data_IF_243263130510
#
_entry.id   IF_243263130510
#
_cell.length_a   1.000
_cell.length_b   1.000
_cell.length_c   1.000
_cell.angle_alpha   90.00
_cell.angle_beta   90.00
_cell.angle_gamma   90.00
#
_symmetry.space_group_name_H-M   'P 1'
#
loop_
_entity.id
_entity.type
_entity.pdbx_description
1 polymer ?
#
# COMPACT_ATOMS: atom_id res chain seq x y z
N UNK A 1 2.48 -0.28 30.50
CA UNK A 1 2.07 -1.24 29.30
C UNK A 1 0.60 -1.94 29.55
N UNK A 2 -0.44 -1.25 29.14
CA UNK A 2 -1.98 -1.37 29.30
C UNK A 2 -1.81 -2.86 28.72
N UNK A 3 -2.49 -4.18 29.26
CA UNK A 3 -2.47 -5.22 28.35
C UNK A 3 -3.68 -4.57 27.27
N UNK A 4 -3.25 -5.07 26.13
CA UNK A 4 -4.35 -4.94 25.08
C UNK A 4 -5.33 -6.06 25.46
N UNK A 5 -7.12 -5.63 25.18
CA UNK A 5 -8.31 -6.31 25.24
C UNK A 5 -8.40 -7.56 24.66
N UNK A 6 -8.61 -8.46 25.38
CA UNK A 6 -8.82 -9.91 24.08
C UNK A 6 -9.34 -9.68 22.58
N UNK A 7 -10.69 -9.08 23.04
CA UNK A 7 -11.62 -8.70 22.22
C UNK A 7 -11.28 -7.88 21.10
N UNK A 8 -10.22 -7.09 21.35
CA UNK A 8 -9.45 -6.02 20.18
C UNK A 8 -9.25 -7.19 19.73
N UNK A 9 -7.92 -8.11 19.69
CA UNK A 9 -7.10 -9.07 19.33
C UNK A 9 -7.79 -9.98 18.75
N UNK A 10 -8.92 -10.74 18.93
CA UNK A 10 -9.83 -11.38 18.39
C UNK A 10 -10.36 -10.56 16.61
N UNK A 11 -10.89 -9.42 17.06
CA UNK A 11 -11.46 -8.65 16.02
C UNK A 11 -10.58 -8.71 15.01
N UNK A 12 -8.73 -8.18 15.14
CA UNK A 12 -7.80 -8.42 14.50
C UNK A 12 -7.39 -9.47 13.95
N UNK A 13 -7.53 -10.73 14.69
CA UNK A 13 -7.48 -12.06 14.05
C UNK A 13 -8.59 -11.77 12.81
N UNK A 14 -9.62 -11.57 12.77
CA UNK A 14 -10.70 -11.75 11.85
C UNK A 14 -10.37 -10.82 10.71
N UNK A 15 -9.32 -9.75 10.51
CA UNK A 15 -8.40 -8.85 9.03
C UNK A 15 -7.86 -9.96 8.70
N UNK A 16 -8.11 -10.26 7.61
CA UNK A 16 -7.51 -11.16 7.34
C UNK A 16 -7.34 -12.58 7.12
N UNK A 17 -7.87 -12.92 7.78
CA UNK A 17 -8.70 -14.62 8.23
C UNK A 17 -10.17 -14.87 8.00
N UNK A 18 -10.47 -15.15 6.49
CA UNK A 18 -11.81 -15.74 6.68
C UNK A 18 -11.59 -17.10 7.49
N UNK A 19 -13.34 -16.60 7.50
CA UNK A 19 -14.41 -18.02 7.87
C UNK A 19 -14.39 -18.37 6.31
N UNK A 20 -13.88 -19.57 6.68
CA UNK A 20 -14.52 -20.73 5.85
C UNK A 20 -15.54 -20.70 5.57
N UNK A 21 -16.25 -20.86 4.29
CA UNK A 21 -17.69 -21.28 4.31
C UNK A 21 -17.49 -22.85 4.54
N UNK A 22 -18.71 -23.74 5.48
CA UNK A 22 -18.08 -24.91 5.99
C UNK A 22 -18.54 -25.76 4.46
N UNK A 23 -17.24 -25.98 4.06
CA UNK A 23 -16.86 -27.41 2.68
C UNK A 23 -16.02 -28.16 3.57
N UNK A 24 -16.05 -29.51 3.47
CA UNK A 24 -15.55 -30.30 4.49
C UNK A 24 -14.05 -30.63 4.43
N UNK A 25 -13.28 -31.08 6.23
CA UNK A 25 -11.88 -30.29 6.37
C UNK A 25 -11.22 -31.83 4.92
N UNK A 26 -10.26 -31.01 4.60
CA UNK A 26 -9.01 -31.34 4.08
C UNK A 26 -8.00 -30.52 5.13
N UNK A 27 -7.23 -31.72 5.34
CA UNK A 27 -6.02 -31.37 6.49
C UNK A 27 -4.90 -30.86 5.13
N UNK A 28 -4.27 -29.44 5.55
CA UNK A 28 -3.39 -28.73 4.95
C UNK A 28 -2.57 -28.53 6.46
N UNK A 29 -1.88 -29.04 7.29
CA UNK A 29 -0.79 -28.59 7.95
C UNK A 29 0.38 -28.63 7.06
N UNK A 30 0.51 -27.17 6.40
CA UNK A 30 1.96 -26.69 6.27
C UNK A 30 2.02 -24.97 6.33
N UNK A 31 3.31 -25.05 7.19
CA UNK A 31 3.58 -23.48 7.42
C UNK A 31 4.12 -23.04 5.99
N UNK A 32 2.83 -22.31 5.32
CA UNK A 32 2.88 -21.71 4.32
C UNK A 32 4.29 -20.59 4.56
N UNK A 33 5.48 -21.03 3.97
CA UNK A 33 6.59 -20.35 3.94
C UNK A 33 6.33 -19.03 3.44
N UNK A 34 6.65 -17.67 3.82
CA UNK A 34 6.36 -16.32 3.30
C UNK A 34 7.42 -16.44 1.89
N UNK A 35 6.85 -15.64 1.11
CA UNK A 35 7.15 -15.93 0.03
C UNK A 35 8.02 -14.34 -0.47
N UNK A 36 9.23 -13.82 -0.69
CA UNK A 36 9.99 -12.55 -0.91
C UNK A 36 10.20 -12.37 -2.58
N UNK A 37 10.08 -11.29 -2.97
CA UNK A 37 10.50 -10.78 -4.00
C UNK A 37 10.72 -9.29 -3.85
N UNK A 38 11.90 -8.65 -4.98
CA UNK A 38 12.51 -7.55 -4.67
C UNK A 38 12.65 -6.71 -5.91
N UNK A 39 11.39 -5.79 -6.31
CA UNK A 39 11.53 -4.84 -7.40
C UNK A 39 12.05 -3.27 -7.52
N UNK A 40 12.32 -3.04 -8.17
CA UNK A 40 13.18 -1.89 -8.29
C UNK A 40 12.19 -0.85 -9.47
N UNK A 41 11.58 0.32 -8.94
CA UNK A 41 11.16 1.45 -9.70
C UNK A 41 11.70 2.82 -9.63
N UNK A 42 12.51 3.03 -11.08
CA UNK A 42 13.27 4.20 -11.85
C UNK A 42 12.28 5.48 -11.67
N UNK A 43 10.74 5.28 -11.80
CA UNK A 43 9.20 6.31 -11.85
C UNK A 43 8.23 6.22 -10.82
N UNK A 44 7.23 7.34 -10.94
CA UNK A 44 5.90 7.13 -10.59
C UNK A 44 4.99 6.20 -10.84
N UNK A 45 5.41 6.30 -12.62
CA UNK A 45 4.90 5.58 -13.62
C UNK A 45 4.75 4.02 -13.16
N UNK A 46 6.17 3.47 -13.30
CA UNK A 46 6.65 2.37 -12.24
C UNK A 46 6.38 2.03 -11.00
N UNK A 47 6.16 3.11 -10.33
CA UNK A 47 5.38 2.83 -8.72
C UNK A 47 3.90 2.32 -8.93
N UNK A 48 3.06 3.03 -9.91
CA UNK A 48 1.60 2.72 -9.87
C UNK A 48 1.78 1.31 -10.84
N UNK A 49 2.43 0.99 -11.88
CA UNK A 49 2.51 -0.58 -12.43
C UNK A 49 2.41 -1.24 -11.30
N UNK A 50 3.37 -1.16 -10.23
CA UNK A 50 3.29 -2.18 -8.90
C UNK A 50 1.94 -1.73 -8.56
N UNK A 51 1.48 -0.68 -8.11
CA UNK A 51 0.13 -0.40 -7.64
C UNK A 51 -0.87 -1.07 -8.08
N UNK A 52 -0.96 -1.05 -9.59
CA UNK A 52 -2.04 -1.60 -10.38
C UNK A 52 -1.92 -3.10 -10.45
N UNK A 53 -0.76 -3.77 -10.50
CA UNK A 53 -0.73 -4.78 -9.84
C UNK A 53 -1.40 -5.52 -8.88
N UNK A 54 -0.60 -4.83 -7.63
CA UNK A 54 -1.45 -5.10 -6.26
C UNK A 54 -2.93 -4.98 -5.98
N UNK A 55 -3.59 -3.78 -6.67
CA UNK A 55 -5.20 -3.64 -6.75
C UNK A 55 -5.87 -4.75 -7.50
N UNK A 56 -5.25 -5.44 -8.63
CA UNK A 56 -5.80 -6.32 -9.11
C UNK A 56 -5.80 -7.59 -9.13
N UNK A 57 -4.79 -7.81 -7.68
CA UNK A 57 -4.65 -9.02 -6.57
C UNK A 57 -5.80 -9.19 -5.85
N UNK A 58 -5.54 -8.00 -5.40
CA UNK A 58 -6.21 -7.67 -3.90
C UNK A 58 -7.71 -8.21 -3.81
N UNK A 59 -8.16 -8.72 -2.99
CA UNK A 59 -9.61 -9.61 -2.76
C UNK A 59 -10.16 -8.70 -1.19
N UNK A 60 -11.48 -8.38 -1.15
CA UNK A 60 -11.92 -7.71 0.15
C UNK A 60 -11.75 -8.71 1.32
N UNK A 61 -11.27 -7.65 2.61
CA UNK A 61 -10.41 -8.43 3.45
C UNK A 61 -8.84 -8.71 3.51
N UNK A 62 -7.87 -8.51 2.62
CA UNK A 62 -7.11 -8.16 2.22
C UNK A 62 -6.09 -7.11 2.84
N UNK A 63 -4.93 -7.15 3.99
CA UNK A 63 -3.90 -6.35 4.16
C UNK A 63 -2.90 -5.78 3.68
N UNK A 64 -2.71 -4.81 3.37
CA UNK A 64 -1.48 -4.26 2.57
C UNK A 64 -0.77 -3.50 3.86
N UNK A 65 0.67 -3.93 3.96
CA UNK A 65 1.55 -3.20 4.99
C UNK A 65 2.70 -2.57 4.92
N UNK A 66 2.50 -1.28 4.53
CA UNK A 66 3.43 -0.91 4.15
C UNK A 66 4.31 0.09 5.14
N UNK A 67 6.11 -0.37 4.71
CA UNK A 67 6.99 0.37 5.82
C UNK A 67 7.94 1.14 5.31
N UNK A 68 8.52 1.95 5.66
CA UNK A 68 9.68 2.73 4.72
C UNK A 68 9.75 3.94 5.66
N UNK A 69 11.32 4.57 5.52
CA UNK A 69 11.34 6.03 6.08
C UNK A 69 10.64 7.21 5.61
N UNK A 70 10.36 8.30 6.39
CA UNK A 70 9.70 9.54 5.74
C UNK A 70 10.72 9.48 4.24
N UNK A 71 9.70 10.34 3.38
CA UNK A 71 9.75 10.52 1.68
C UNK A 71 10.01 9.21 1.08
N UNK A 72 10.13 8.00 1.76
CA UNK A 72 10.29 6.80 0.75
C UNK A 72 9.28 6.64 0.37
N UNK A 73 8.61 6.83 -0.47
CA UNK A 73 7.42 6.66 -1.81
C UNK A 73 5.84 5.91 -0.83
N UNK A 74 5.61 5.35 0.49
CA UNK A 74 4.90 4.87 1.00
C UNK A 74 3.50 5.65 0.44
N UNK A 75 3.10 6.82 0.60
CA UNK A 75 1.91 7.98 0.11
C UNK A 75 2.06 7.47 -1.26
N UNK A 76 3.03 7.37 -2.24
CA UNK A 76 2.34 7.39 -3.61
C UNK A 76 2.08 5.79 -3.85
N UNK A 77 3.00 4.87 -3.23
CA UNK A 77 2.25 3.20 -3.43
C UNK A 77 0.56 3.28 -2.98
N UNK A 78 0.58 4.03 -2.36
CA UNK A 78 -0.66 3.76 -1.34
C UNK A 78 -2.08 4.50 -2.33
N UNK A 79 -1.68 6.02 -2.81
CA UNK A 79 -2.10 6.35 -3.41
C UNK A 79 -2.23 5.74 -4.90
N UNK A 80 -1.75 5.55 -5.63
CA UNK A 80 -1.68 4.94 -6.71
C UNK A 80 -2.45 3.18 -6.58
N UNK A 81 -2.51 2.54 -5.68
CA UNK A 81 -3.42 1.60 -5.52
C UNK A 81 -5.05 1.99 -5.17
N UNK A 82 -5.57 3.06 -4.45
CA UNK A 82 -6.62 3.52 -4.27
C UNK A 82 -7.06 3.82 -5.64
N UNK A 83 -6.74 4.72 -6.07
CA UNK A 83 -6.79 5.12 -7.26
C UNK A 83 -7.11 3.84 -8.46
N UNK A 84 -5.85 2.36 -8.34
CA UNK A 84 -6.59 1.47 -9.42
C UNK A 84 -7.63 1.05 -8.92
N UNK A 85 -7.77 0.93 -7.82
CA UNK A 85 -9.24 0.59 -7.13
C UNK A 85 -10.27 0.80 -7.25
N UNK A 86 -10.22 2.24 -7.84
CA UNK A 86 -11.32 3.46 -7.81
C UNK A 86 -11.65 3.32 -9.35
N UNK A 87 -11.03 3.19 -9.98
CA UNK A 87 -10.78 3.22 -11.47
C UNK A 87 -10.84 4.35 -12.31
N UNK A 88 -10.02 5.44 -11.37
CA UNK A 88 -9.94 6.74 -11.33
C UNK A 88 -8.25 7.23 -10.92
N UNK A 89 -7.72 7.18 -12.01
CA UNK A 89 -6.36 7.41 -11.84
C UNK A 89 -5.74 9.28 -11.72
N UNK A 90 -7.01 10.30 -11.56
CA UNK A 90 -6.94 11.22 -11.20
C UNK A 90 -7.51 11.63 -10.00
N UNK A 91 -8.39 10.74 -8.96
CA UNK A 91 -8.77 10.69 -8.50
C UNK A 91 -7.83 11.51 -6.89
N UNK A 92 -8.42 12.12 -6.01
CA UNK A 92 -7.82 12.54 -5.22
C UNK A 92 -7.55 12.00 -3.77
N UNK A 93 -6.68 11.09 -3.62
CA UNK A 93 -6.31 10.61 -2.27
C UNK A 93 -4.58 10.68 -1.66
N UNK A 94 -5.38 11.85 -0.70
CA UNK A 94 -3.99 12.41 -0.03
C UNK A 94 -3.87 11.68 0.86
N UNK A 95 -2.57 11.79 1.63
CA UNK A 95 -1.87 10.64 2.92
C UNK A 95 -2.96 11.13 4.08
N UNK A 96 -3.63 10.16 4.87
CA UNK A 96 -4.54 10.62 5.88
C UNK A 96 -3.83 10.47 7.29
N UNK A 97 -2.51 11.20 7.42
CA UNK A 97 -1.72 11.28 8.41
C UNK A 97 -2.09 11.92 9.21
N UNK A 98 -3.14 13.27 8.93
CA UNK A 98 -3.98 13.72 10.46
C UNK A 98 -5.08 13.04 10.51
N UNK A 99 -5.89 12.51 9.34
CA UNK A 99 -7.50 12.23 9.47
C UNK A 99 -6.79 10.83 10.48
N UNK A 100 -5.76 9.85 10.10
CA UNK A 100 -5.24 8.47 10.88
C UNK A 100 -5.90 7.31 9.56
N UNK A 101 -6.86 7.59 9.12
CA UNK A 101 -8.20 6.74 8.42
C UNK A 101 -8.58 7.50 7.21
N UNK A 102 -8.63 6.86 5.95
CA UNK A 102 -9.79 7.89 4.82
C UNK A 102 -10.51 6.37 3.99
N UNK A 103 -11.75 6.41 3.92
CA UNK A 103 -12.20 5.95 3.04
C UNK A 103 -12.58 5.71 1.98
N UNK A 104 -12.53 5.25 0.86
CA UNK A 104 -13.30 4.79 -0.42
C UNK A 104 -14.28 4.30 -1.13
N UNK A 105 -15.08 4.50 -1.40
CA UNK A 105 -16.39 3.43 -1.83
C UNK A 105 -15.73 2.68 -3.07
N UNK A 106 -15.31 1.53 -3.83
CA UNK A 106 -15.20 0.94 -5.18
C UNK A 106 -16.33 0.54 -5.43
N UNK A 107 -15.87 0.37 -6.88
CA UNK A 107 -16.92 -0.84 -6.98
C UNK A 107 -17.65 -2.42 -6.83
N UNK A 108 -16.57 -2.41 -6.17
CA UNK A 108 -16.66 -4.06 -5.78
C UNK A 108 -16.08 -4.41 -4.06
N UNK A 109 -16.29 -3.18 -3.52
CA UNK A 109 -16.18 -2.95 -1.64
C UNK A 109 -15.78 -1.88 -2.12
N UNK A 110 -14.73 -1.52 -0.53
CA UNK A 110 -14.09 -0.58 0.50
C UNK A 110 -12.63 -0.53 0.31
N UNK A 111 -11.89 -0.02 0.03
CA UNK A 111 -10.37 0.70 0.64
C UNK A 111 -10.61 1.55 1.79
N UNK A 112 -9.93 1.28 2.45
CA UNK A 112 -9.74 1.93 3.86
C UNK A 112 -8.41 2.08 3.84
N UNK A 113 -7.68 3.47 3.54
CA UNK A 113 -6.17 3.65 3.77
C UNK A 113 -6.04 4.36 5.38
N UNK A 114 -5.42 3.79 6.01
CA UNK A 114 -4.43 4.21 7.09
C UNK A 114 -3.12 4.81 6.68
N UNK A 115 -3.38 6.06 7.88
CA UNK A 115 -1.74 6.17 8.18
C UNK A 115 -1.33 6.69 9.72
N UNK A 116 -0.60 5.43 10.03
CA UNK A 116 -0.03 5.42 11.16
C UNK A 116 0.84 6.30 11.74
N UNK A 117 1.75 7.22 11.16
CA UNK A 117 3.18 7.91 10.94
C UNK A 117 3.06 8.77 12.78
N UNK A 118 1.62 9.16 13.28
CA UNK A 118 1.53 10.32 14.29
C UNK A 118 1.17 9.12 15.69
N UNK A 119 1.10 8.25 15.38
CA UNK A 119 0.37 7.16 16.73
C UNK A 119 1.66 6.21 17.05
N UNK A 120 1.31 6.41 18.69
CA UNK A 120 3.12 5.38 19.47
C UNK A 120 2.88 3.74 19.09
N UNK A 121 1.44 3.43 19.28
CA UNK A 121 1.51 2.20 19.14
C UNK A 121 0.09 1.22 19.19
N UNK A 122 -0.42 0.37 19.62
CA UNK A 122 -1.01 -0.31 19.45
C UNK A 122 -2.54 0.02 19.99
N UNK A 123 -2.23 0.71 21.47
CA UNK A 123 -3.28 1.19 22.31
C UNK A 123 -4.46 2.59 21.50
N UNK A 124 -2.91 3.60 20.80
CA UNK A 124 -3.74 4.58 20.08
C UNK A 124 -4.26 4.09 18.72
N UNK A 125 -3.57 2.89 18.32
CA UNK A 125 -4.06 2.30 17.00
C UNK A 125 -5.72 1.93 16.88
N UNK A 126 -6.15 0.89 18.04
CA UNK A 126 -7.18 0.94 18.48
C UNK A 126 -7.90 2.03 18.91
N UNK A 127 -8.02 2.38 19.70
CA UNK A 127 -8.73 4.06 19.78
C UNK A 127 -8.86 4.77 18.53
N UNK A 128 -8.44 4.96 17.66
CA UNK A 128 -8.64 6.30 16.31
C UNK A 128 -8.75 5.45 15.40
N UNK A 129 -8.81 4.02 15.09
CA UNK A 129 -8.60 3.58 13.45
C UNK A 129 -9.94 2.21 13.34
N UNK A 130 -10.89 1.82 12.62
CA UNK A 130 -12.07 1.40 12.76
C UNK A 130 -11.58 0.46 12.12
N UNK A 131 -10.40 -0.55 12.89
CA UNK A 131 -10.46 -1.70 12.58
C UNK A 131 -11.61 -2.84 12.70
N UNK A 132 -12.19 -2.74 12.91
CA UNK A 132 -13.60 -3.70 13.17
C UNK A 132 -13.98 -3.59 11.92
N UNK A 133 -14.41 -2.67 11.16
CA UNK A 133 -15.41 -2.60 9.78
C UNK A 133 -14.56 -2.81 8.64
N UNK A 134 -13.10 -2.45 8.99
CA UNK A 134 -12.14 -3.76 7.35
C UNK A 134 -12.24 -4.87 7.95
N UNK A 135 -12.26 -5.71 9.08
CA UNK A 135 -12.71 -6.91 9.26
C UNK A 135 -14.20 -7.01 8.75
N UNK A 136 -14.66 -6.08 8.23
CA UNK A 136 -16.05 -6.59 7.23
C UNK A 136 -15.78 -7.00 6.24
N UNK A 137 -14.39 -6.56 5.81
CA UNK A 137 -14.07 -7.03 4.08
C UNK A 137 -13.54 -5.74 3.56
N UNK A 138 -13.48 -4.55 3.82
CA UNK A 138 -12.76 -3.64 3.33
C UNK A 138 -11.22 -4.27 2.53
N UNK A 139 -10.72 -3.78 1.80
CA UNK A 139 -9.05 -3.90 1.59
C UNK A 139 -8.37 -2.84 2.51
N UNK A 140 -7.91 -3.38 3.15
CA UNK A 140 -6.59 -2.25 3.84
C UNK A 140 -5.69 -2.18 3.56
N UNK A 141 -5.36 -0.68 3.18
CA UNK A 141 -3.79 -0.04 2.87
C UNK A 141 -3.13 0.33 4.17
N UNK A 142 -2.28 0.29 4.56
CA UNK A 142 -1.60 0.75 6.05
C UNK A 142 -0.08 1.01 5.80
N UNK A 143 0.23 2.31 5.62
CA UNK A 143 1.25 2.94 6.21
C UNK A 143 1.84 3.10 7.89
N UNK A 144 3.29 3.02 7.83
CA UNK A 144 3.92 2.74 9.06
C UNK A 144 3.06 1.96 10.29
N UNK A 145 2.52 0.49 8.82
CA UNK A 145 2.24 -1.00 9.64
C UNK A 145 2.96 -1.30 10.67
N UNK A 146 4.45 -0.97 11.33
CA UNK A 146 5.26 -1.35 11.76
C UNK A 146 4.55 -1.12 13.55
N UNK A 147 3.68 0.34 13.59
CA UNK A 147 2.22 0.77 14.56
C UNK A 147 1.65 -0.22 15.20
N UNK A 148 0.87 -1.31 14.10
CA UNK A 148 0.35 -2.30 14.53
C UNK A 148 0.94 -3.13 15.65
N UNK A 149 2.28 -3.56 15.72
CA UNK A 149 2.73 -4.26 16.46
C UNK A 149 1.73 -6.01 16.37
N UNK A 150 1.34 -6.33 17.72
CA UNK A 150 0.88 -7.39 17.86
C UNK A 150 -0.97 -7.58 16.90
N UNK A 151 -1.19 -6.43 16.25
CA UNK A 151 -2.67 -6.25 15.66
C UNK A 151 -1.85 -6.46 14.43
N UNK A 152 -0.89 -6.73 14.04
CA UNK A 152 -0.26 -7.36 12.31
C UNK A 152 -1.11 -8.40 12.08
N UNK A 153 -1.98 -8.92 11.05
CA UNK A 153 -2.49 -9.65 10.79
C UNK A 153 -1.43 -11.03 10.28
N UNK A 154 -2.00 -12.11 10.27
CA UNK A 154 -1.57 -12.84 10.34
C UNK A 154 -0.89 -13.57 8.47
N UNK A 155 -2.33 -13.40 7.83
CA UNK A 155 -2.27 -13.23 6.16
C UNK A 155 -2.85 -11.52 6.29
N UNK A 156 -1.56 -11.25 5.80
CA UNK A 156 -0.86 -9.66 4.65
C UNK A 156 0.18 -9.81 3.49
N UNK A 157 0.33 -8.97 3.27
CA UNK A 157 1.38 -8.71 2.33
C UNK A 157 2.19 -7.15 3.17
N UNK A 158 3.27 -7.54 2.84
CA UNK A 158 3.83 -6.66 3.42
C UNK A 158 4.81 -5.99 2.57
N UNK A 159 5.28 -4.87 2.38
CA UNK A 159 5.73 -3.97 1.32
C UNK A 159 6.99 -3.08 2.24
N UNK A 160 8.26 -3.03 1.62
CA UNK A 160 9.18 -2.10 2.03
C UNK A 160 9.58 -1.82 1.45
N UNK A 161 9.41 -0.30 1.31
CA UNK A 161 9.72 0.70 0.46
C UNK A 161 11.33 1.69 0.97
N UNK A 162 11.90 1.33 0.24
CA UNK A 162 13.42 2.11 0.46
C UNK A 162 13.91 3.10 -1.04
N UNK A 163 14.08 4.56 -0.76
CA UNK A 163 14.44 5.37 -1.68
C UNK A 163 16.24 5.24 -1.98
N UNK A 164 16.99 4.83 -3.07
CA UNK A 164 18.19 4.58 -3.00
C UNK A 164 19.12 5.30 -3.90
N UNK A 165 20.27 5.57 -3.80
CA UNK A 165 21.35 6.27 -4.61
C UNK A 165 22.08 5.36 -5.76
N UNK A 166 21.29 3.87 -5.68
CA UNK A 166 22.21 3.14 -6.68
C UNK A 166 21.18 2.81 -7.57
N UNK A 167 21.89 2.51 -9.11
CA UNK A 167 21.06 1.65 -9.92
C UNK A 167 20.18 1.10 -10.04
N UNK A 168 19.10 1.18 -10.48
CA UNK A 168 17.82 -0.09 -10.17
C UNK A 168 17.82 -1.36 -10.20
N UNK A 169 19.11 -1.68 -11.78
CA UNK A 169 19.51 -3.47 -11.62
C UNK A 169 20.20 -3.81 -10.47
N UNK A 170 20.73 -3.48 -9.68
CA UNK A 170 21.08 -3.18 -8.52
C UNK A 170 20.49 -4.27 -7.67
N UNK A 171 19.19 -3.47 -7.12
CA UNK A 171 18.33 -3.34 -6.28
C UNK A 171 17.38 -4.45 -6.46
N UNK A 172 17.05 -4.91 -7.70
CA UNK A 172 15.39 -5.76 -7.58
C UNK A 172 15.62 -6.22 -9.33
N UNK A 173 14.47 -7.19 -9.33
CA UNK A 173 13.92 -6.80 -11.06
C UNK A 173 13.23 -5.57 -11.24
N UNK A 174 13.47 -4.91 -12.12
CA UNK A 174 13.17 -3.39 -12.63
C UNK A 174 11.92 -3.21 -13.10
N UNK A 175 10.86 -3.25 -12.62
CA UNK A 175 9.51 -2.67 -13.28
C UNK A 175 9.74 -1.76 -14.56
N UNK A 176 8.95 -2.21 -15.98
CA UNK A 176 9.55 -1.82 -17.20
C UNK A 176 7.95 -1.42 -16.80
N UNK A 177 7.77 0.12 -17.65
CA UNK A 177 6.63 0.96 -17.78
C UNK A 177 7.06 0.96 -19.50
N UNK A 178 5.30 0.31 -19.68
CA UNK A 178 5.36 0.72 -20.84
C UNK A 178 5.50 2.13 -22.07
N UNK A 179 5.87 2.10 -22.92
CA UNK A 179 6.14 3.42 -23.30
C UNK A 179 5.14 4.46 -23.63
N UNK A 180 4.10 3.83 -23.40
CA UNK A 180 2.69 4.74 -23.72
C UNK A 180 2.04 5.45 -22.72
N UNK A 181 2.81 5.55 -21.79
CA UNK A 181 1.94 6.06 -20.66
C UNK A 181 2.46 7.42 -20.50
N UNK A 182 3.24 8.08 -20.88
CA UNK A 182 3.44 9.50 -21.14
C UNK A 182 2.71 10.40 -21.74
N UNK A 183 1.52 9.67 -22.75
CA UNK A 183 0.53 10.76 -23.04
C UNK A 183 -0.76 10.87 -22.30
N UNK A 184 -0.48 11.97 -21.18
CA UNK A 184 -1.58 12.76 -20.67
C UNK A 184 -0.88 14.31 -20.00
N UNK A 185 0.06 14.65 -20.22
CA UNK A 185 0.30 15.68 -19.78
C UNK A 185 0.20 16.51 -21.09
N UNK A 186 -0.70 16.94 -21.80
CA UNK A 186 -0.51 17.69 -22.60
C UNK A 186 -1.97 19.23 -22.32
N UNK A 187 -1.12 19.77 -22.02
CA UNK A 187 -2.65 21.54 -22.14
C UNK A 187 -3.03 21.85 -21.31
N UNK A 188 -2.34 22.60 -20.68
CA UNK A 188 -2.91 23.63 -19.23
C UNK A 188 -2.08 24.64 -20.26
N UNK A 189 -3.28 25.76 -20.84
CA UNK A 189 -3.23 27.20 -21.64
C UNK A 189 -2.54 27.88 -20.48
N UNK A 190 -1.42 28.65 -21.19
CA UNK A 190 -0.53 29.13 -21.03
C UNK A 190 -1.27 30.81 -21.31
N UNK A 191 -2.09 30.85 -20.17
CA UNK A 191 -2.57 32.77 -20.05
C UNK A 191 -0.75 33.05 -19.51
N UNK A 192 -0.24 34.29 -21.02
CA UNK A 192 0.65 35.30 -20.46
C UNK A 192 0.11 36.37 -19.17
N UNK A 193 0.52 35.90 -17.73
CA UNK A 193 0.48 36.96 -16.86
C UNK A 193 2.10 37.16 -16.83
N UNK A 194 2.60 38.05 -17.42
CA UNK A 194 4.15 38.40 -16.94
C UNK A 194 4.34 38.68 -15.63
N UNK A 195 4.95 37.73 -14.67
CA UNK A 195 5.31 37.82 -13.62
C UNK A 195 6.58 37.71 -13.54
N UNK A 196 6.91 38.86 -12.41
CA UNK A 196 8.69 39.27 -12.58
C UNK A 196 9.31 38.76 -11.68
N UNK A 197 10.27 38.01 -12.30
CA UNK A 197 11.45 37.24 -11.93
C UNK A 197 12.19 36.69 -10.96
N UNK A 198 11.19 36.33 -10.18
CA UNK A 198 11.55 35.19 -9.29
C UNK A 198 12.21 33.84 -9.70
N UNK A 199 13.38 33.43 -9.12
CA UNK A 199 14.23 32.30 -9.42
C UNK A 199 13.21 31.33 -9.05
N UNK A 200 12.60 30.31 -10.32
CA UNK A 200 11.57 29.55 -9.72
C UNK A 200 12.17 28.51 -9.65
N UNK A 201 12.94 27.96 -8.38
CA UNK A 201 13.49 26.81 -7.81
C UNK A 201 13.28 25.79 -8.86
N UNK A 202 13.97 24.99 -9.78
CA UNK A 202 13.40 23.97 -10.42
C UNK A 202 12.71 23.15 -9.41
N UNK A 203 11.92 22.68 -9.77
CA UNK A 203 11.32 21.75 -8.75
C UNK A 203 11.68 20.48 -9.17
N UNK A 204 11.84 20.11 -7.34
CA UNK A 204 13.18 19.00 -7.41
C UNK A 204 12.03 18.06 -7.79
N UNK A 205 12.59 17.01 -8.78
CA UNK A 205 11.68 15.97 -9.14
C UNK A 205 12.30 14.71 -8.85
N UNK A 206 11.29 14.21 -7.94
CA UNK A 206 12.26 13.20 -7.30
C UNK A 206 12.11 11.84 -7.79
N UNK A 207 13.48 11.93 -8.99
CA UNK A 207 13.63 10.82 -10.04
C UNK A 207 14.37 9.53 -8.73
N UNK A 208 14.44 9.79 -8.01
CA UNK A 208 15.23 9.01 -6.68
C UNK A 208 14.48 7.14 -7.25
N UNK A 209 15.84 6.67 -7.47
CA UNK A 209 15.10 5.07 -8.07
C UNK A 209 14.18 4.43 -6.45
N UNK A 210 13.71 3.91 -6.65
CA UNK A 210 12.87 2.85 -5.08
C UNK A 210 12.83 1.55 -4.94
N UNK A 211 13.52 0.75 -4.17
CA UNK A 211 13.13 -0.73 -3.83
C UNK A 211 11.85 -1.08 -2.91
N UNK A 212 11.40 -1.63 -3.85
CA UNK A 212 9.59 -2.02 -3.38
C UNK A 212 10.00 -4.10 -2.84
N UNK A 213 10.26 -3.93 -1.26
CA UNK A 213 10.56 -5.54 -0.82
C UNK A 213 9.17 -5.80 -0.42
N UNK A 214 8.63 -7.03 -1.28
CA UNK A 214 7.53 -7.71 -0.98
C UNK A 214 7.81 -8.77 -0.04
N UNK A 215 6.63 -8.93 0.92
CA UNK A 215 6.66 -10.09 1.99
C UNK A 215 5.38 -11.05 1.86
N UNK A 216 5.19 -11.74 1.61
CA UNK A 216 3.60 -11.94 1.39
C UNK A 216 3.36 -13.31 2.73
N UNK A 217 2.37 -13.28 3.21
CA UNK A 217 2.11 -14.17 4.24
C UNK A 217 0.82 -14.55 4.14
N UNK A 218 0.29 -15.96 3.84
CA UNK A 218 -1.00 -16.83 3.65
C UNK A 218 -1.04 -16.82 1.88
N UNK A 219 -2.84 -16.28 1.84
CA UNK A 219 -2.52 -16.06 0.23
C UNK A 219 -1.83 -15.41 -0.47
N UNK A 220 -0.90 -14.47 0.45
CA UNK A 220 -0.10 -13.35 -0.56
C UNK A 220 1.28 -14.16 -1.11
N UNK A 221 1.57 -15.27 0.05
CA UNK A 221 2.88 -16.03 -0.46
C UNK A 221 2.51 -16.17 -1.65
N UNK A 222 1.82 -17.10 -2.26
CA UNK A 222 1.87 -17.99 -3.74
C UNK A 222 2.04 -16.27 -5.02
N UNK A 223 0.60 -14.91 -4.47
CA UNK A 223 1.11 -14.55 -5.36
C UNK A 223 2.67 -13.36 -5.30
N UNK A 224 2.91 -13.37 -4.58
CA UNK A 224 4.52 -12.40 -4.55
C UNK A 224 5.34 -13.60 -5.45
N UNK A 225 5.08 -15.22 -5.07
CA UNK A 225 5.88 -15.62 -6.18
C UNK A 225 5.52 -15.92 -7.54
N UNK A 226 4.43 -14.96 -7.75
CA UNK A 226 3.73 -15.50 -9.32
C UNK A 226 4.02 -13.90 -10.16
N UNK A 227 3.78 -12.78 -9.31
CA UNK A 227 3.84 -11.55 -9.41
C UNK A 227 4.68 -11.18 -10.98
N UNK A 228 4.23 -10.61 -11.80
CA UNK A 228 5.17 -9.97 -12.94
C UNK A 228 4.76 -8.86 -13.41
N UNK A 229 6.20 -7.75 -13.25
CA UNK A 229 5.79 -6.54 -13.43
C UNK A 229 6.54 -6.02 -14.91
#
# INVERSE_FOLDING_TARGET
MRAVPREALATLRAIGARRRPRARASVARGSSEAAERVFASTSESATAKLARALARTARNGDVICLRGRVGSGKSALARAFVRARLGDARADVPSPTYLVQQRYETATGEVHHYDLYRLTGEGEVLAMCDLRESANGAISVVEWSERLGRLTPEERLEVHVETTSGEASELGEVIQTDEDDEEDSDEEDEEDEEVDGEEVDEAYVDVAPRMYRLVGFGRWASLVRELKL
#
